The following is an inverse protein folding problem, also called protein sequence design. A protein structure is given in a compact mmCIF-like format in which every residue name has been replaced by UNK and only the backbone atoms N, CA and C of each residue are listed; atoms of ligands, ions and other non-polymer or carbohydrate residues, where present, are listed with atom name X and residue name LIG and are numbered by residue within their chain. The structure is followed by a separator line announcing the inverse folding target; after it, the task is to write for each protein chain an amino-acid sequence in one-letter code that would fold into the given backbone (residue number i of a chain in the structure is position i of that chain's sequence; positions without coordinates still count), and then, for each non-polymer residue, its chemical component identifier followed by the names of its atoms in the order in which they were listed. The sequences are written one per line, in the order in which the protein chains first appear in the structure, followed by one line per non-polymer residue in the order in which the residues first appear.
data_IF_592785160367
#
_entry.id   IF_592785160367
#
_cell.length_a   1.000
_cell.length_b   1.000
_cell.length_c   1.000
_cell.angle_alpha   90.00
_cell.angle_beta   90.00
_cell.angle_gamma   90.00
#
_symmetry.space_group_name_H-M   'P 1'
#
loop_
_entity.id
_entity.type
_entity.pdbx_description
1 polymer ?
#
# COMPACT_ATOMS: atom_id res chain seq x y z
N UNK A 1 71.40 17.31 11.60
CA UNK A 1 70.79 17.41 10.09
C UNK A 1 70.08 16.51 10.11
N UNK A 2 69.10 16.48 10.73
CA UNK A 2 67.86 15.58 10.48
C UNK A 2 66.64 15.85 10.46
N UNK A 3 66.04 15.10 9.00
CA UNK A 3 64.67 15.57 8.53
C UNK A 3 63.92 14.70 8.77
N UNK A 4 62.98 14.52 9.61
CA UNK A 4 61.82 13.35 9.86
C UNK A 4 60.30 13.86 9.30
N UNK A 5 60.64 13.00 8.28
CA UNK A 5 58.96 13.24 7.41
C UNK A 5 58.07 12.06 8.63
N UNK A 6 57.00 12.94 8.37
CA UNK A 6 55.40 12.71 9.23
C UNK A 6 54.37 12.25 7.86
N UNK A 7 54.41 11.11 8.26
CA UNK A 7 53.07 10.85 7.23
C UNK A 7 51.64 10.83 7.81
N UNK A 8 51.42 12.25 7.80
CA UNK A 8 49.82 12.00 8.03
C UNK A 8 48.62 11.15 7.67
N UNK A 9 48.34 10.33 8.24
CA UNK A 9 47.30 9.16 8.41
C UNK A 9 46.21 9.24 8.26
N UNK A 10 45.61 10.83 8.68
CA UNK A 10 43.86 10.74 8.93
C UNK A 10 43.12 11.26 7.69
N UNK A 11 42.83 9.49 7.63
CA UNK A 11 41.57 9.05 6.68
C UNK A 11 40.30 9.32 7.60
N UNK A 12 39.83 10.76 7.75
CA UNK A 12 38.49 10.98 8.99
C UNK A 12 37.44 10.86 8.13
N UNK A 13 36.83 10.19 8.64
CA UNK A 13 35.10 9.55 8.35
C UNK A 13 34.63 10.60 8.31
N UNK A 14 34.23 11.15 7.44
CA UNK A 14 33.12 12.32 7.59
C UNK A 14 31.98 12.32 8.13
N UNK A 15 31.21 12.60 8.73
CA UNK A 15 30.11 12.54 9.38
C UNK A 15 29.12 12.87 8.64
N UNK A 16 28.67 11.98 8.90
CA UNK A 16 26.74 11.88 7.60
C UNK A 16 26.07 13.35 8.33
N UNK A 17 25.57 13.88 7.82
CA UNK A 17 25.32 15.33 7.45
C UNK A 17 23.75 15.34 7.92
N UNK A 18 23.36 16.01 9.24
CA UNK A 18 22.10 15.57 9.42
C UNK A 18 21.18 15.65 8.58
N UNK A 19 21.17 16.37 7.28
CA UNK A 19 20.69 16.43 6.05
C UNK A 19 20.35 14.83 5.44
N UNK A 20 21.37 14.09 5.27
CA UNK A 20 21.48 12.93 5.02
C UNK A 20 20.64 11.77 6.05
N UNK A 21 20.91 11.99 7.17
CA UNK A 21 20.22 11.12 8.68
C UNK A 21 18.83 11.77 8.54
N UNK A 22 18.56 12.78 8.04
CA UNK A 22 16.56 12.85 7.82
C UNK A 22 16.37 12.40 6.45
N UNK A 23 16.99 12.28 5.45
CA UNK A 23 17.02 11.37 4.46
C UNK A 23 16.78 10.24 4.69
N UNK A 24 17.19 9.39 5.59
CA UNK A 24 17.20 8.13 5.57
C UNK A 24 15.95 7.75 6.20
N UNK A 25 15.58 8.87 7.39
CA UNK A 25 14.20 8.95 8.19
C UNK A 25 13.29 8.94 7.11
N UNK A 26 13.67 10.36 5.82
CA UNK A 26 13.07 10.62 4.99
C UNK A 26 12.47 9.41 3.68
N UNK A 27 13.31 8.42 3.77
CA UNK A 27 12.93 7.07 3.33
C UNK A 27 11.85 6.42 3.87
N UNK A 28 11.72 6.32 5.16
CA UNK A 28 11.10 5.93 6.30
C UNK A 28 9.93 6.94 6.33
N UNK A 29 10.05 8.02 6.11
CA UNK A 29 8.69 9.23 6.06
C UNK A 29 8.26 9.10 4.36
N UNK A 30 9.00 9.36 3.50
CA UNK A 30 9.00 9.33 1.86
C UNK A 30 8.14 8.03 1.70
N UNK A 31 7.97 7.31 2.03
CA UNK A 31 7.31 5.86 2.17
C UNK A 31 6.14 6.02 2.44
N UNK A 32 5.50 6.64 4.21
CA UNK A 32 4.87 7.37 4.42
C UNK A 32 3.91 8.37 3.38
N UNK A 33 4.71 9.69 2.62
CA UNK A 33 4.62 10.68 2.03
C UNK A 33 4.44 10.22 0.55
N UNK A 34 4.74 8.39 -0.24
CA UNK A 34 4.87 8.01 -1.55
C UNK A 34 3.96 7.02 -0.79
N UNK A 35 2.99 6.61 0.05
CA UNK A 35 2.37 5.49 -0.77
C UNK A 35 1.01 6.21 -1.28
N UNK A 36 1.49 6.91 -2.10
CA UNK A 36 0.12 6.96 -2.96
C UNK A 36 -0.02 6.17 -4.15
N UNK A 37 -0.98 5.29 -4.23
CA UNK A 37 -1.47 4.45 -4.89
C UNK A 37 -1.52 5.45 -6.45
N UNK A 38 -0.47 5.02 -7.04
CA UNK A 38 -0.33 6.47 -8.28
C UNK A 38 -0.66 6.42 -9.18
N UNK A 39 -1.51 5.13 -9.60
CA UNK A 39 -2.13 4.28 -10.62
C UNK A 39 -3.40 4.91 -11.01
N UNK A 40 -4.11 5.15 -9.69
CA UNK A 40 -5.92 5.73 -9.52
C UNK A 40 -6.05 7.55 -9.71
N UNK A 41 -6.75 8.30 -10.46
CA UNK A 41 -6.89 9.53 -10.10
C UNK A 41 -8.36 10.12 -10.45
N UNK A 42 -8.99 10.85 -9.49
CA UNK A 42 -10.39 11.00 -9.30
C UNK A 42 -9.84 12.14 -10.60
N UNK A 43 -10.96 12.18 -11.80
CA UNK A 43 -11.09 12.84 -12.96
C UNK A 43 -11.86 13.76 -12.26
N UNK A 44 -12.27 14.88 -13.13
CA UNK A 44 -12.76 16.46 -12.87
C UNK A 44 -14.15 16.41 -12.71
N UNK A 45 -14.53 14.96 -13.41
CA UNK A 45 -16.03 14.65 -12.97
C UNK A 45 -16.48 13.86 -11.68
N UNK A 46 -15.31 13.76 -11.21
CA UNK A 46 -15.71 13.60 -9.39
C UNK A 46 -15.69 14.57 -8.45
N UNK A 47 -15.69 15.48 -8.89
CA UNK A 47 -15.90 16.73 -8.34
C UNK A 47 -17.47 16.39 -7.62
N UNK A 48 -17.80 17.38 -6.14
CA UNK A 48 -19.11 16.84 -5.73
C UNK A 48 -20.02 17.85 -6.37
N UNK A 49 -21.29 17.46 -6.44
CA UNK A 49 -22.56 18.58 -7.15
C UNK A 49 -22.72 19.56 -6.37
N UNK A 50 -22.93 20.40 -7.03
CA UNK A 50 -23.45 21.67 -6.10
C UNK A 50 -23.69 21.78 -4.50
N UNK A 51 -24.39 21.11 -4.46
CA UNK A 51 -25.17 20.92 -3.13
C UNK A 51 -23.75 19.83 -1.78
N UNK A 52 -22.58 19.08 -3.16
CA UNK A 52 -21.90 18.47 -1.91
C UNK A 52 -20.58 18.72 -1.34
N UNK A 53 -20.14 17.83 -0.52
CA UNK A 53 -19.06 18.51 0.57
C UNK A 53 -17.59 17.75 -0.07
N UNK A 54 -16.39 18.22 -0.23
CA UNK A 54 -15.35 17.43 -0.17
C UNK A 54 -13.97 17.57 0.59
N UNK A 55 -13.29 17.12 1.16
CA UNK A 55 -12.32 17.07 2.32
C UNK A 55 -11.13 16.78 1.64
N UNK A 56 -10.58 17.07 1.87
CA UNK A 56 -8.52 16.96 1.46
C UNK A 56 -7.62 16.84 2.45
N UNK A 57 -6.98 16.01 2.82
CA UNK A 57 -5.86 15.72 3.38
C UNK A 57 -4.91 14.63 3.38
N UNK A 58 -4.50 13.76 4.31
CA UNK A 58 -3.04 13.34 4.08
C UNK A 58 -3.72 12.20 5.63
N UNK A 59 -3.58 10.84 5.03
CA UNK A 59 -4.14 9.30 5.66
C UNK A 59 -2.82 8.43 5.64
N UNK A 60 -1.80 7.86 6.27
CA UNK A 60 -1.52 6.77 6.12
C UNK A 60 0.32 7.39 5.08
N UNK A 61 0.16 8.72 5.85
CA UNK A 61 1.35 9.91 4.92
C UNK A 61 1.39 9.75 3.26
N UNK A 62 -0.12 9.52 3.08
CA UNK A 62 -0.68 9.92 1.34
C UNK A 62 -1.63 10.64 1.47
N UNK A 63 -1.88 11.18 0.00
CA UNK A 63 -2.96 12.03 -0.20
C UNK A 63 -3.95 11.29 -0.32
N UNK A 64 -5.45 12.28 0.54
CA UNK A 64 -6.21 11.44 0.54
C UNK A 64 -7.71 12.99 0.54
N UNK A 65 -8.78 12.06 -0.06
CA UNK A 65 -9.64 12.91 -0.59
C UNK A 65 -11.13 12.19 -0.33
N UNK A 66 -11.59 12.60 0.14
CA UNK A 66 -13.37 12.33 0.39
C UNK A 66 -14.69 13.05 0.01
N UNK A 67 -15.10 13.02 -1.01
CA UNK A 67 -16.01 13.75 -1.76
C UNK A 67 -17.25 13.02 -1.92
N UNK A 68 -18.52 13.66 -0.94
CA UNK A 68 -19.63 13.51 -0.43
C UNK A 68 -20.94 14.40 -1.19
N UNK A 69 -21.83 13.46 -2.02
CA UNK A 69 -23.07 14.07 -2.62
C UNK A 69 -23.97 14.06 -1.64
N UNK A 70 -24.24 14.51 -1.08
CA UNK A 70 -25.16 15.37 0.34
C UNK A 70 -25.83 16.45 0.26
N UNK A 71 -27.16 16.81 0.19
CA UNK A 71 -27.42 18.14 0.10
C UNK A 71 -27.29 18.88 1.56
N UNK A 72 -27.19 18.08 2.95
CA UNK A 72 -27.21 18.97 3.97
C UNK A 72 -25.49 19.16 4.55
N UNK A 73 -24.65 20.25 4.45
CA UNK A 73 -23.25 19.83 4.30
C UNK A 73 -23.20 19.96 5.51
N UNK A 74 -23.64 20.35 6.43
CA UNK A 74 -23.24 20.06 7.96
C UNK A 74 -23.36 18.80 8.33
N UNK A 75 -24.09 18.13 8.01
CA UNK A 75 -24.70 16.16 8.24
C UNK A 75 -23.19 15.71 7.52
N UNK A 76 -22.67 16.48 6.10
CA UNK A 76 -21.90 15.95 5.30
C UNK A 76 -20.36 16.21 6.16
N UNK A 77 -20.32 17.29 6.80
CA UNK A 77 -19.12 18.09 7.54
C UNK A 77 -18.62 16.68 8.93
N UNK A 78 -19.91 16.58 9.80
CA UNK A 78 -19.77 15.99 10.54
C UNK A 78 -19.33 14.41 10.64
N UNK A 79 -20.26 13.94 9.77
CA UNK A 79 -19.81 12.58 9.23
C UNK A 79 -18.10 12.26 8.68
N UNK A 80 -17.51 13.59 7.74
CA UNK A 80 -16.73 12.80 7.60
C UNK A 80 -15.68 13.55 8.75
N UNK A 81 -15.43 14.29 9.78
CA UNK A 81 -15.20 14.24 11.40
C UNK A 81 -14.92 12.63 11.88
N UNK A 82 -15.78 12.20 12.08
CA UNK A 82 -16.22 10.43 12.61
C UNK A 82 -15.53 9.68 11.93
N UNK A 83 -15.45 10.07 10.39
CA UNK A 83 -13.85 8.80 9.50
C UNK A 83 -13.02 9.30 9.86
N UNK A 84 -12.76 10.45 10.39
CA UNK A 84 -11.25 10.92 10.58
C UNK A 84 -10.90 10.28 11.92
N UNK A 85 -11.56 10.59 12.61
CA UNK A 85 -11.10 9.95 13.82
C UNK A 85 -11.42 8.11 13.92
N UNK A 86 -12.21 7.57 13.17
CA UNK A 86 -11.91 6.02 12.97
C UNK A 86 -10.16 5.93 11.84
N UNK A 87 -10.26 7.15 11.63
CA UNK A 87 -8.57 6.43 10.69
C UNK A 87 -7.65 6.88 11.22
N UNK A 88 -7.99 7.66 12.15
CA UNK A 88 -6.46 7.71 13.28
C UNK A 88 -7.07 7.08 14.36
N UNK A 89 -7.53 6.20 14.57
CA UNK A 89 -7.93 5.15 15.73
C UNK A 89 -7.48 3.73 14.55
N UNK A 90 -7.45 3.69 13.67
CA UNK A 90 -7.07 2.54 12.72
C UNK A 90 -5.59 2.54 12.48
N UNK A 91 -5.03 3.95 12.28
CA UNK A 91 -3.51 3.96 11.98
C UNK A 91 -2.40 4.14 13.59
N UNK A 92 -3.81 3.90 14.47
CA UNK A 92 -2.75 3.47 15.49
C UNK A 92 -2.68 1.78 16.16
N UNK A 93 -3.56 1.34 15.09
CA UNK A 93 -3.62 -0.35 14.75
C UNK A 93 -2.23 -1.17 13.53
N UNK A 94 -2.69 -0.08 12.79
CA UNK A 94 -2.21 -1.11 11.63
C UNK A 94 -0.70 -0.16 11.09
N UNK A 95 -0.23 1.26 11.50
CA UNK A 95 0.91 1.76 11.08
C UNK A 95 2.27 1.38 11.79
N UNK A 96 2.98 1.33 10.46
CA UNK A 96 4.51 0.44 10.56
C UNK A 96 5.28 1.70 11.31
N UNK A 97 4.88 3.15 11.17
CA UNK A 97 6.15 4.90 11.63
C UNK A 97 5.33 4.50 12.55
N UNK A 98 4.59 4.39 13.05
CA UNK A 98 3.91 4.50 15.13
C UNK A 98 4.53 3.99 15.81
N UNK A 99 5.10 4.57 16.74
CA UNK A 99 5.66 3.54 17.83
C UNK A 99 4.36 3.02 18.57
N UNK A 100 3.88 3.31 18.75
CA UNK A 100 2.67 3.08 19.79
C UNK A 100 1.43 2.15 18.98
N UNK A 101 1.68 1.91 17.68
CA UNK A 101 0.76 1.25 17.11
C UNK A 101 0.80 -0.78 17.49
N UNK A 102 -0.50 -1.04 17.28
CA UNK A 102 -0.38 -2.86 17.87
C UNK A 102 0.48 -3.41 16.75
N UNK A 103 0.89 -2.74 15.61
CA UNK A 103 1.52 -3.74 14.21
C UNK A 103 3.03 -3.38 14.74
N UNK A 104 3.27 -2.42 15.31
CA UNK A 104 4.59 -1.90 15.15
C UNK A 104 5.34 -3.05 16.87
N UNK A 105 4.50 -2.83 17.84
CA UNK A 105 4.82 -3.62 19.32
C UNK A 105 4.31 -5.16 19.21
N UNK A 106 3.46 -5.96 17.60
CA UNK A 106 3.93 -7.05 17.66
C UNK A 106 4.84 -7.02 17.07
N UNK A 107 5.30 -6.39 16.22
CA UNK A 107 6.74 -6.73 15.38
C UNK A 107 7.63 -6.75 16.46
N UNK A 108 7.67 -5.98 17.01
CA UNK A 108 9.02 -5.76 18.53
C UNK A 108 9.06 -6.88 19.18
N UNK A 109 7.79 -7.59 19.79
CA UNK A 109 7.95 -8.28 20.41
C UNK A 109 8.07 -10.07 19.97
N UNK A 110 7.07 -9.71 18.57
CA UNK A 110 6.69 -11.04 18.29
C UNK A 110 5.36 -11.56 18.72
N UNK A 111 5.09 -11.32 19.54
CA UNK A 111 3.32 -11.63 20.37
C UNK A 111 2.80 -10.45 20.33
N UNK A 112 1.10 -10.39 20.55
CA UNK A 112 0.35 -9.55 20.66
C UNK A 112 -0.87 -10.05 21.62
N UNK A 113 -1.32 -9.92 22.86
CA UNK A 113 -2.16 -10.25 23.43
C UNK A 113 -3.34 -9.31 23.25
N UNK A 114 -4.64 -10.13 23.27
CA UNK A 114 -5.86 -9.28 22.98
C UNK A 114 -6.02 -8.08 21.81
N UNK A 115 -5.73 -8.65 20.57
CA UNK A 115 -5.28 -8.31 19.49
C UNK A 115 -6.37 -7.72 19.07
N UNK A 116 -6.48 -6.37 18.21
CA UNK A 116 -7.81 -5.34 18.30
C UNK A 116 -8.79 -6.06 17.20
N UNK A 117 -9.90 -6.73 16.79
CA UNK A 117 -10.59 -7.71 16.03
C UNK A 117 -10.32 -6.92 14.61
N UNK A 118 -9.94 -5.93 14.22
CA UNK A 118 -9.69 -5.30 12.89
C UNK A 118 -8.54 -5.98 12.45
N UNK A 119 -7.30 -6.14 13.41
CA UNK A 119 -6.20 -6.62 13.05
C UNK A 119 -6.52 -8.46 12.53
N UNK A 120 -6.98 -8.88 13.38
CA UNK A 120 -7.79 -10.38 12.97
C UNK A 120 -8.50 -10.26 11.89
N UNK A 121 -9.68 -9.49 11.36
CA UNK A 121 -10.12 -9.41 10.19
C UNK A 121 -9.18 -8.97 9.05
N UNK A 122 -8.29 -8.35 8.88
CA UNK A 122 -7.13 -7.97 7.74
C UNK A 122 -6.28 -8.86 8.16
N UNK A 123 -6.13 -9.86 9.00
CA UNK A 123 -4.60 -11.25 8.86
C UNK A 123 -5.73 -12.02 8.52
N UNK A 124 -6.74 -12.20 8.63
CA UNK A 124 -7.76 -12.80 7.88
C UNK A 124 -8.42 -13.47 6.38
N UNK A 125 -8.52 -11.98 6.18
CA UNK A 125 -8.39 -11.54 4.73
C UNK A 125 -6.84 -11.84 3.86
N UNK A 126 -5.76 -11.20 4.45
CA UNK A 126 -4.33 -11.30 3.78
C UNK A 126 -4.29 -12.83 3.82
N UNK A 127 -4.34 -13.82 4.55
CA UNK A 127 -4.49 -15.41 4.58
C UNK A 127 -5.41 -16.10 2.97
N UNK A 128 -6.33 -15.39 3.22
CA UNK A 128 -7.55 -15.61 1.96
C UNK A 128 -6.80 -15.45 0.64
N UNK A 129 -6.04 -13.88 0.59
CA UNK A 129 -5.33 -14.08 -0.46
C UNK A 129 -4.23 -14.23 -0.41
N UNK A 130 -3.47 -14.64 0.52
CA UNK A 130 -2.14 -15.29 0.30
C UNK A 130 -2.15 -16.77 -0.27
N UNK A 131 -2.95 -17.59 0.29
CA UNK A 131 -3.36 -18.62 -0.27
C UNK A 131 -3.83 -18.95 -1.60
N UNK A 132 -4.82 -17.96 -2.15
CA UNK A 132 -5.66 -17.97 -3.20
C UNK A 132 -4.28 -17.45 -4.66
N UNK A 133 -3.41 -16.74 -4.09
CA UNK A 133 -1.89 -16.59 -5.06
C UNK A 133 -0.79 -17.26 -5.03
N UNK A 134 -1.00 -18.21 -4.36
CA UNK A 134 0.32 -19.19 -4.10
C UNK A 134 1.52 -18.47 -3.31
N UNK A 135 0.89 -17.61 -2.02
CA UNK A 135 2.22 -16.64 -1.60
C UNK A 135 2.85 -15.55 -2.54
N UNK A 136 1.80 -14.88 -3.59
CA UNK A 136 2.39 -13.93 -4.26
C UNK A 136 1.84 -12.93 -3.41
N UNK A 137 1.05 -13.07 -2.55
CA UNK A 137 0.97 -11.53 -1.46
C UNK A 137 0.83 -12.07 -0.21
N UNK A 138 2.10 -11.27 0.77
CA UNK A 138 2.41 -12.42 1.69
C UNK A 138 2.73 -10.87 3.12
N UNK A 139 2.22 -10.86 4.10
CA UNK A 139 2.52 -9.88 4.62
C UNK A 139 3.10 -9.95 5.89
N UNK A 140 4.36 -11.19 5.45
CA UNK A 140 5.48 -11.40 6.40
C UNK A 140 6.69 -10.71 5.76
N UNK A 141 6.70 -10.06 4.32
CA UNK A 141 7.52 -9.99 3.48
C UNK A 141 8.81 -8.56 4.06
N UNK A 142 8.35 -8.35 5.36
CA UNK A 142 8.39 -6.65 6.77
C UNK A 142 10.58 -6.96 6.13
N UNK A 143 10.99 -8.41 6.65
CA UNK A 143 12.39 -8.26 6.71
C UNK A 143 12.88 -8.67 5.42
N UNK A 144 13.04 -8.84 4.27
CA UNK A 144 13.17 -8.34 3.14
C UNK A 144 12.71 -6.85 2.51
N UNK A 145 11.82 -6.26 2.92
CA UNK A 145 11.69 -5.12 2.78
C UNK A 145 12.86 -4.07 3.33
N UNK A 146 12.65 -4.17 4.89
CA UNK A 146 13.92 -3.61 5.46
C UNK A 146 15.35 -3.88 4.65
N UNK A 147 16.00 -5.17 4.43
CA UNK A 147 17.11 -5.78 3.86
C UNK A 147 17.18 -4.70 2.66
N UNK A 148 16.47 -4.33 1.70
CA UNK A 148 16.05 -3.83 0.59
C UNK A 148 16.50 -2.17 1.07
N UNK A 149 15.70 -1.78 2.03
CA UNK A 149 15.67 -0.52 2.41
C UNK A 149 17.01 -0.02 3.29
N UNK A 150 17.05 -0.70 3.78
CA UNK A 150 18.31 -0.15 4.47
C UNK A 150 19.58 -0.46 3.56
N UNK A 151 19.97 -1.41 2.44
CA UNK A 151 21.05 -2.29 1.37
C UNK A 151 20.99 -0.68 0.81
N UNK A 152 19.67 0.27 0.42
CA UNK A 152 19.90 1.25 -0.51
C UNK A 152 20.34 2.69 -0.06
N UNK A 153 19.45 2.36 1.56
CA UNK A 153 20.13 3.68 2.58
C UNK A 153 21.57 4.29 2.64
N UNK A 154 22.18 2.71 2.51
CA UNK A 154 23.35 3.13 2.56
C UNK A 154 24.25 3.21 1.02
N UNK A 155 23.59 2.21 0.20
CA UNK A 155 24.28 2.41 -1.02
C UNK A 155 23.39 2.95 -2.20
N UNK A 156 23.09 3.61 -2.42
CA UNK A 156 21.80 4.57 -3.33
C UNK A 156 22.04 4.19 -5.05
N UNK A 157 23.58 4.14 -5.29
CA UNK A 157 23.69 3.84 -6.64
C UNK A 157 23.93 2.55 -6.81
N UNK A 158 24.30 1.49 -6.09
CA UNK A 158 24.21 -0.09 -6.23
C UNK A 158 23.41 -0.26 -7.22
N UNK A 159 23.98 -1.31 -8.33
CA UNK A 159 23.26 -1.89 -9.21
C UNK A 159 22.99 -3.28 -9.12
N UNK A 160 23.56 -3.89 -8.05
CA UNK A 160 23.97 -5.64 -8.27
C UNK A 160 22.35 -5.97 -6.80
N UNK A 161 22.42 -4.63 -6.10
CA UNK A 161 20.85 -4.48 -4.52
C UNK A 161 21.69 -5.92 -4.01
N UNK A 162 20.84 -6.09 -2.31
CA UNK A 162 21.64 -6.72 -2.01
C UNK A 162 22.21 -8.32 -2.11
N UNK A 163 23.26 -8.84 -1.61
CA UNK A 163 23.52 -9.80 -1.68
C UNK A 163 22.90 -11.30 -1.22
N UNK A 164 22.95 -12.46 -2.43
CA UNK A 164 22.03 -13.46 -2.47
C UNK A 164 21.98 -13.86 -1.12
N UNK A 165 23.05 -14.04 -0.31
CA UNK A 165 22.80 -14.73 1.00
C UNK A 165 22.32 -14.01 2.16
N UNK A 166 22.16 -12.88 1.98
CA UNK A 166 21.10 -11.78 2.90
C UNK A 166 20.12 -12.02 2.11
N UNK A 167 19.63 -11.66 1.17
CA UNK A 167 18.35 -12.12 0.82
C UNK A 167 17.77 -13.95 0.72
N UNK A 168 18.34 -15.15 0.76
CA UNK A 168 18.21 -16.15 1.21
C UNK A 168 18.02 -15.90 2.46
N UNK A 169 18.58 -15.41 3.73
CA UNK A 169 18.21 -15.32 4.86
C UNK A 169 17.10 -14.34 5.92
N UNK A 170 16.89 -13.44 4.75
CA UNK A 170 15.36 -13.16 4.71
C UNK A 170 14.31 -14.00 4.14
N UNK A 171 14.62 -14.14 3.09
CA UNK A 171 13.30 -15.09 2.92
C UNK A 171 12.82 -16.63 3.83
N UNK A 172 13.85 -16.98 4.70
CA UNK A 172 13.79 -17.97 5.78
C UNK A 172 12.54 -17.45 6.52
N UNK A 173 12.47 -16.09 6.66
CA UNK A 173 11.77 -15.48 7.96
C UNK A 173 10.30 -15.17 7.10
N UNK A 174 9.96 -15.31 5.97
CA UNK A 174 8.58 -14.97 5.19
C UNK A 174 8.28 -16.32 4.88
N UNK A 175 6.66 -16.24 5.03
CA UNK A 175 5.88 -16.95 5.02
C UNK A 175 4.57 -17.13 5.97
N UNK A 176 3.56 -17.28 5.67
CA UNK A 176 2.38 -16.73 6.32
C UNK A 176 1.68 -18.01 7.35
N UNK A 177 2.54 -19.56 6.92
CA UNK A 177 2.49 -20.40 8.06
C UNK A 177 3.31 -19.96 9.59
N UNK A 178 4.15 -18.98 9.66
CA UNK A 178 4.80 -19.12 10.22
C UNK A 178 4.31 -17.69 11.41
N UNK A 179 3.20 -17.50 11.21
CA UNK A 179 1.74 -16.29 12.13
C UNK A 179 0.31 -17.64 12.54
N UNK A 180 0.70 -17.34 14.10
CA UNK A 180 -0.43 -18.14 14.25
C UNK A 180 -1.34 -17.13 15.10
N UNK A 181 -2.37 -17.10 14.72
CA UNK A 181 -3.88 -16.18 15.65
C UNK A 181 -5.17 -16.34 15.89
N UNK A 182 -5.30 -16.21 16.96
CA UNK A 182 -6.66 -16.32 17.31
C UNK A 182 -7.61 -15.24 18.14
N UNK A 183 -8.76 -15.32 18.80
CA UNK A 183 -9.03 -14.07 19.19
C UNK A 183 -8.24 -13.37 20.60
N UNK A 184 -7.66 -14.76 21.32
CA UNK A 184 -6.51 -13.99 22.69
C UNK A 184 -5.07 -13.24 22.34
N UNK A 185 -4.79 -13.97 21.25
CA UNK A 185 -3.14 -13.49 20.57
C UNK A 185 -2.80 -13.62 19.65
N UNK A 186 -1.77 -12.87 18.86
CA UNK A 186 -1.48 -12.92 17.16
C UNK A 186 -0.03 -13.54 17.87
N UNK A 187 1.04 -14.74 17.49
CA UNK A 187 2.41 -15.34 17.41
C UNK A 187 3.04 -15.42 16.38
N UNK A 188 4.06 -14.02 16.07
CA UNK A 188 5.19 -14.40 15.25
C UNK A 188 6.26 -15.38 15.27
N UNK A 189 6.12 -16.60 14.50
CA UNK A 189 8.10 -17.41 14.63
C UNK A 189 9.19 -16.28 14.61
N UNK A 190 10.54 -16.42 15.49
CA UNK A 190 11.34 -15.36 15.57
C UNK A 190 11.81 -15.33 14.26
N UNK A 191 12.09 -14.27 14.08
CA UNK A 191 12.33 -12.97 12.82
C UNK A 191 11.51 -12.50 12.05
N UNK A 192 10.26 -12.96 12.06
CA UNK A 192 8.77 -12.79 11.19
C UNK A 192 8.99 -11.92 11.76
N UNK A 193 8.23 -10.33 10.89
CA UNK A 193 8.02 -9.39 10.85
C UNK A 193 6.34 -8.76 9.39
N UNK A 194 5.73 -8.01 9.92
CA UNK A 194 4.56 -8.05 9.29
C UNK A 194 4.51 -6.42 8.37
N UNK A 195 3.73 -6.57 7.31
CA UNK A 195 4.07 -5.12 7.34
C UNK A 195 1.99 -5.19 6.09
N UNK A 196 1.84 -4.32 6.58
CA UNK A 196 0.49 -4.32 5.33
C UNK A 196 -0.05 -3.39 5.14
N UNK A 197 1.21 -2.65 4.46
CA UNK A 197 0.87 -1.18 3.23
C UNK A 197 0.29 -1.67 1.86
N UNK A 198 0.19 -3.48 1.67
CA UNK A 198 -0.41 -3.64 0.30
C UNK A 198 -2.17 -4.50 0.44
N UNK A 199 -2.73 -3.61 1.69
CA UNK A 199 -3.94 -3.89 2.16
C UNK A 199 -4.71 -3.19 3.23
N UNK A 200 -3.96 -2.15 4.34
CA UNK A 200 -4.71 -1.62 5.30
C UNK A 200 -4.97 -0.61 4.64
N UNK A 201 -4.85 0.20 3.37
CA UNK A 201 -5.60 1.53 3.38
C UNK A 201 -6.51 0.76 2.36
N UNK A 202 -6.85 -0.10 2.23
CA UNK A 202 -7.94 -0.77 1.42
C UNK A 202 -9.15 -1.08 2.38
N UNK A 203 -8.49 -1.33 3.47
CA UNK A 203 -9.25 -2.33 4.85
C UNK A 203 -9.85 -0.76 5.32
N UNK A 204 -8.73 0.66 5.20
CA UNK A 204 -9.50 2.10 6.21
C UNK A 204 -10.24 2.50 5.13
N UNK A 205 -10.23 2.30 3.81
CA UNK A 205 -11.29 2.96 2.74
C UNK A 205 -12.83 2.00 3.15
N UNK A 206 -12.58 0.90 3.14
CA UNK A 206 -13.91 0.17 3.22
C UNK A 206 -14.32 0.39 5.18
N UNK A 207 -13.58 0.36 6.53
CA UNK A 207 -14.00 0.97 7.31
C UNK A 207 -14.79 2.65 7.16
N UNK A 208 -14.56 3.46 6.46
CA UNK A 208 -14.88 4.92 6.09
C UNK A 208 -16.13 4.46 5.50
N UNK A 209 -16.31 3.82 4.76
CA UNK A 209 -17.48 3.89 3.86
C UNK A 209 -18.76 2.99 5.01
N UNK A 210 -18.15 1.98 5.74
CA UNK A 210 -19.30 1.89 6.70
C UNK A 210 -19.94 3.20 7.71
N UNK A 211 -18.55 4.06 8.24
CA UNK A 211 -18.90 5.19 9.05
C UNK A 211 -19.60 6.17 8.15
N UNK A 212 -19.68 6.34 6.93
CA UNK A 212 -20.66 6.93 5.76
C UNK A 212 -21.78 6.66 5.93
N UNK A 213 -22.51 5.08 5.67
CA UNK A 213 -22.90 4.88 5.60
C UNK A 213 -23.87 4.62 6.94
N UNK A 214 -23.14 4.66 8.31
CA UNK A 214 -23.92 4.42 9.33
C UNK A 214 -24.39 5.91 9.76
N UNK A 215 -23.55 6.96 9.26
CA UNK A 215 -24.14 8.59 9.50
C UNK A 215 -25.52 9.06 8.08
N UNK A 216 -26.01 8.01 7.47
CA UNK A 216 -26.91 8.26 6.49
C UNK A 216 -26.25 9.03 5.39
N UNK A 217 -25.03 8.71 4.86
CA UNK A 217 -24.45 8.97 3.86
C UNK A 217 -24.51 8.09 3.12
N UNK A 218 -24.62 7.66 1.60
CA UNK A 218 -25.15 7.15 0.88
C UNK A 218 -24.35 6.96 -0.92
N UNK A 219 -24.08 8.53 -0.62
CA UNK A 219 -23.43 8.64 -2.27
C UNK A 219 -21.76 9.21 -2.00
N UNK A 220 -20.64 8.59 -1.84
CA UNK A 220 -19.55 8.98 -1.69
C UNK A 220 -18.61 8.51 -2.33
N UNK A 221 -17.60 9.37 -2.66
CA UNK A 221 -16.51 8.74 -3.30
C UNK A 221 -14.91 9.26 -2.15
N UNK A 222 -14.48 8.12 -1.98
CA UNK A 222 -13.75 8.12 -0.93
C UNK A 222 -11.99 7.25 -1.89
N UNK A 223 -11.30 8.20 -1.40
CA UNK A 223 -9.91 7.71 -1.87
C UNK A 223 -8.86 7.98 -0.88
N UNK A 224 -8.01 7.30 -0.39
CA UNK A 224 -7.21 7.00 0.68
C UNK A 224 -5.93 6.62 0.12
N UNK A 225 -5.53 6.48 -1.01
CA UNK A 225 -4.39 5.78 -2.01
C UNK A 225 -5.15 5.07 -2.75
N UNK A 226 -6.42 4.02 -2.13
CA UNK A 226 -7.11 3.47 -2.52
C UNK A 226 -8.48 3.60 -2.68
N UNK A 227 -9.47 3.75 -3.75
CA UNK A 227 -10.54 4.35 -4.14
C UNK A 227 -11.76 3.38 -3.83
N UNK A 228 -12.68 4.35 -2.62
CA UNK A 228 -14.08 3.01 -2.69
C UNK A 228 -15.20 4.25 -3.11
N UNK A 229 -16.10 3.44 -3.93
CA UNK A 229 -17.07 4.18 -4.34
C UNK A 229 -18.68 3.55 -3.44
N UNK A 230 -19.18 4.66 -2.93
CA UNK A 230 -20.65 4.78 -2.34
C UNK A 230 -21.62 4.92 -3.47
N UNK A 231 -23.14 4.30 -3.52
CA UNK A 231 -23.79 4.66 -4.24
C UNK A 231 -23.98 5.23 -5.82
N UNK A 232 -23.94 6.07 -5.99
CA UNK A 232 -23.83 7.25 -7.01
C UNK A 232 -23.42 8.21 -7.04
N UNK A 233 -23.10 9.01 -8.09
CA UNK A 233 -22.76 10.26 -8.30
C UNK A 233 -24.25 11.25 -8.24
N UNK A 234 -23.91 12.40 -8.22
CA UNK A 234 -25.60 13.32 -8.65
C UNK A 234 -26.06 13.10 -10.68
N UNK A 235 -27.25 13.06 -10.02
CA UNK A 235 -28.22 12.77 -11.16
C UNK A 235 -27.79 10.77 -11.74
N UNK A 236 -27.97 9.99 -10.59
CA UNK A 236 -27.92 8.98 -11.19
C UNK A 236 -26.57 8.35 -11.72
N UNK A 237 -25.52 9.30 -12.00
CA UNK A 237 -24.72 8.88 -12.96
C UNK A 237 -23.37 7.65 -12.22
N UNK A 238 -22.32 6.90 -12.08
CA UNK A 238 -21.74 6.18 -11.61
C UNK A 238 -20.73 6.97 -10.88
N UNK A 239 -20.05 6.83 -9.83
CA UNK A 239 -18.78 7.68 -9.91
C UNK A 239 -17.54 7.61 -10.89
N UNK A 240 -16.59 8.10 -11.30
CA UNK A 240 -15.63 7.73 -12.30
C UNK A 240 -14.12 8.15 -11.63
N UNK A 241 -13.05 7.20 -12.23
CA UNK A 241 -12.22 7.22 -11.70
C UNK A 241 -11.15 7.20 -12.58
N UNK A 242 -10.19 7.61 -12.54
CA UNK A 242 -9.05 7.14 -13.87
C UNK A 242 -8.04 6.73 -13.32
N UNK A 243 -7.61 5.77 -14.54
CA UNK A 243 -6.25 4.59 -14.09
C UNK A 243 -4.93 5.08 -15.01
N UNK A 244 -4.19 5.90 -14.50
CA UNK A 244 -2.92 6.61 -14.89
C UNK A 244 -2.34 5.41 -15.65
N UNK A 245 -1.77 6.18 -17.14
CA UNK A 245 -0.64 5.44 -17.42
C UNK A 245 0.56 5.64 -16.82
N UNK A 246 1.31 4.20 -16.57
CA UNK A 246 3.04 4.24 -15.61
C UNK A 246 3.82 4.97 -16.41
N UNK A 247 4.51 6.07 -15.43
CA UNK A 247 5.39 6.99 -15.80
C UNK A 247 4.87 8.49 -16.58
N UNK A 248 3.44 7.89 -17.07
CA UNK A 248 2.89 9.20 -17.83
C UNK A 248 1.25 9.49 -17.08
N UNK A 249 2.20 10.63 -16.14
CA UNK A 249 0.32 10.58 -15.38
C UNK A 249 -0.61 11.49 -15.84
N UNK A 250 -0.09 12.30 -17.15
CA UNK A 250 -0.80 13.07 -18.12
C UNK A 250 -1.69 12.07 -18.63
N UNK A 251 -1.62 11.02 -18.87
CA UNK A 251 -2.13 9.99 -19.83
C UNK A 251 -2.87 9.14 -18.97
N UNK A 252 -4.32 8.51 -19.66
CA UNK A 252 -5.50 7.72 -19.06
C UNK A 252 -5.27 6.30 -19.61
N UNK A 253 -4.31 5.56 -18.90
CA UNK A 253 -4.74 3.99 -19.49
C UNK A 253 -6.23 3.31 -19.27
N UNK A 254 -6.96 3.61 -18.31
CA UNK A 254 -8.41 3.62 -18.72
C UNK A 254 -9.45 4.62 -17.77
N UNK A 255 -10.70 5.07 -17.99
CA UNK A 255 -11.10 5.31 -16.88
C UNK A 255 -12.44 4.06 -16.71
N UNK A 256 -13.15 3.90 -15.49
CA UNK A 256 -13.36 3.07 -14.90
C UNK A 256 -14.77 4.28 -14.23
N UNK A 257 -15.78 3.57 -14.82
CA UNK A 257 -17.00 3.65 -13.42
C UNK A 257 -17.53 2.93 -12.45
N UNK A 258 -17.80 3.55 -11.01
CA UNK A 258 -18.04 2.56 -9.69
C UNK A 258 -19.01 3.15 -9.04
N UNK A 259 -19.58 1.76 -8.82
CA UNK A 259 -21.22 2.05 -8.36
C UNK A 259 -21.05 1.22 -7.13
N UNK A 260 -20.91 1.21 -5.72
CA UNK A 260 -20.33 0.39 -4.61
C UNK A 260 -19.36 -0.83 -4.78
N UNK A 261 -18.45 -0.33 -5.44
CA UNK A 261 -16.92 -0.93 -6.20
C UNK A 261 -16.14 -0.58 -4.93
N UNK A 262 -14.65 -1.22 -4.84
CA UNK A 262 -13.39 -0.55 -4.54
C UNK A 262 -12.94 -0.26 -6.05
N UNK A 263 -11.19 0.39 -6.26
CA UNK A 263 -10.38 0.28 -7.28
C UNK A 263 -9.33 0.13 -6.14
N UNK A 264 -8.32 -0.82 -6.72
CA UNK A 264 -7.28 -0.42 -6.40
C UNK A 264 -5.92 -0.28 -7.13
N UNK A 265 -4.87 0.18 -7.47
CA UNK A 265 -4.03 0.03 -8.00
C UNK A 265 -2.63 0.19 -7.51
N UNK A 266 -1.84 -0.74 -7.86
CA UNK A 266 -0.46 -1.38 -8.28
C UNK A 266 0.40 -0.76 -9.13
N UNK A 267 1.84 -0.49 -8.93
CA UNK A 267 2.49 -0.24 -10.42
C UNK A 267 3.50 0.25 -9.14
N UNK A 268 5.17 0.24 -11.00
CA UNK A 268 6.07 0.25 -11.08
C UNK A 268 6.50 1.84 -10.62
N UNK A 269 6.18 2.75 -10.57
CA UNK A 269 6.02 3.84 -10.57
C UNK A 269 6.01 4.39 -9.57
N UNK A 270 5.52 3.84 -8.21
CA UNK A 270 5.81 4.28 -7.22
C UNK A 270 7.13 4.28 -6.24
N UNK A 271 7.48 4.26 -5.24
CA UNK A 271 8.28 4.32 -4.44
C UNK A 271 9.58 3.15 -4.78
N UNK A 272 10.89 3.33 -5.17
CA UNK A 272 11.85 2.88 -6.08
C UNK A 272 12.77 2.64 -4.52
N UNK A 273 13.65 1.93 -4.30
CA UNK A 273 14.82 1.43 -3.22
C UNK A 273 15.84 2.43 -3.81
N UNK A 274 15.90 2.21 -5.16
CA UNK A 274 17.03 3.13 -5.74
C UNK A 274 17.03 4.63 -6.84
N UNK A 275 17.70 4.77 -6.56
CA UNK A 275 17.40 6.16 -7.33
C UNK A 275 17.41 6.11 -8.76
N UNK A 276 17.74 5.01 -9.72
CA UNK A 276 17.05 4.51 -11.15
C UNK A 276 16.39 3.77 -11.23
N UNK A 277 15.32 3.63 -10.55
CA UNK A 277 13.99 3.06 -10.38
C UNK A 277 14.26 1.23 -10.99
N UNK A 278 15.34 0.71 -10.75
CA UNK A 278 15.39 -0.35 -10.88
C UNK A 278 14.84 -1.38 -10.24
N UNK A 279 14.82 -1.38 -8.69
CA UNK A 279 14.61 -2.07 -7.74
C UNK A 279 13.27 -0.91 -6.89
N UNK A 280 12.08 -1.59 -7.53
CA UNK A 280 10.80 -1.27 -7.25
C UNK A 280 10.21 -2.12 -5.92
N UNK A 281 9.34 -0.92 -4.75
CA UNK A 281 9.20 -1.33 -3.79
C UNK A 281 8.33 -2.90 -3.83
N UNK A 282 7.85 -3.42 -4.52
CA UNK A 282 7.01 -4.32 -4.72
C UNK A 282 7.66 -5.64 -5.31
N UNK A 283 7.94 -6.31 -3.96
CA UNK A 283 9.11 -7.41 -4.13
C UNK A 283 8.27 -8.72 -3.91
N UNK A 284 8.57 -9.91 -4.63
CA UNK A 284 7.98 -11.17 -4.52
C UNK A 284 8.47 -11.95 -3.90
N UNK A 285 7.75 -12.31 -2.80
CA UNK A 285 7.71 -13.47 -1.37
C UNK A 285 8.54 -14.60 -1.84
N UNK A 286 8.49 -14.91 -2.74
CA UNK A 286 8.98 -16.39 -2.92
C UNK A 286 10.29 -16.51 -4.10
N UNK A 287 10.73 -15.55 -4.21
CA UNK A 287 12.16 -14.55 -4.84
C UNK A 287 13.41 -14.43 -4.40
N UNK A 288 12.64 -13.25 -3.46
CA UNK A 288 13.16 -12.44 -2.86
C UNK A 288 13.80 -11.28 -3.89
N UNK A 289 13.39 -10.87 -4.78
CA UNK A 289 13.64 -9.95 -5.99
C UNK A 289 12.80 -8.50 -6.26
N UNK A 290 12.59 -7.77 -6.82
CA UNK A 290 11.73 -7.15 -7.01
C UNK A 290 11.05 -7.81 -8.29
N UNK A 291 9.52 -7.19 -8.33
CA UNK A 291 8.57 -7.90 -9.15
C UNK A 291 8.88 -7.37 -10.55
N UNK A 292 9.16 -8.37 -11.91
CA UNK A 292 8.72 -7.96 -12.62
C UNK A 292 7.89 -8.38 -14.05
N UNK A 293 7.31 -8.73 -14.07
CA UNK A 293 6.51 -9.26 -14.94
C UNK A 293 5.30 -7.62 -14.93
N UNK A 294 4.39 -7.14 -14.48
CA UNK A 294 3.53 -6.24 -14.84
C UNK A 294 4.33 -4.62 -14.53
N UNK A 295 3.60 -3.58 -15.14
CA UNK A 295 4.23 -2.20 -14.77
C UNK A 295 2.63 -1.72 -13.96
N UNK A 296 1.39 -1.88 -14.22
CA UNK A 296 0.39 -1.75 -13.45
C UNK A 296 -0.35 -2.99 -13.54
N UNK A 297 -0.60 -2.86 -12.22
CA UNK A 297 -2.65 -3.59 -11.98
C UNK A 297 -3.22 -3.05 -11.27
N UNK A 298 -4.37 -2.85 -11.66
CA UNK A 298 -5.47 -2.27 -11.57
C UNK A 298 -6.90 -3.25 -10.90
N UNK A 299 -7.27 -3.14 -9.68
CA UNK A 299 -8.67 -4.48 -8.98
C UNK A 299 -9.74 -3.54 -8.72
N UNK A 300 -10.60 -4.27 -10.00
CA UNK A 300 -12.24 -3.96 -9.02
C UNK A 300 -12.24 -4.75 -8.05
N UNK A 301 -13.17 -4.21 -6.70
CA UNK A 301 -13.71 -5.68 -6.09
C UNK A 301 -14.70 -4.91 -4.82
N UNK A 302 -15.59 -5.81 -4.51
CA UNK A 302 -16.49 -5.33 -3.91
C UNK A 302 -16.36 -4.57 -2.41
N UNK A 303 -14.48 -5.34 -2.17
CA UNK A 303 -14.22 -4.37 -0.66
C UNK A 303 -12.47 -3.63 -1.21
N UNK A 304 -12.42 -2.78 -0.57
CA UNK A 304 -11.11 -2.17 -1.19
C UNK A 304 -10.10 -2.92 -0.53
N UNK A 305 -10.16 -3.41 0.35
CA UNK A 305 -9.41 -4.38 1.39
C UNK A 305 -9.11 -5.49 0.74
N UNK A 306 -10.15 -6.03 -0.32
CA UNK A 306 -9.61 -7.11 -1.05
C UNK A 306 -9.35 -6.90 -2.40
N UNK A 307 -9.64 -5.71 -2.93
CA UNK A 307 -8.58 -5.40 -4.16
C UNK A 307 -7.09 -5.01 -3.95
N UNK A 308 -7.41 -4.20 -2.71
CA UNK A 308 -5.52 -3.85 -2.57
C UNK A 308 -4.56 -4.73 -2.70
N UNK A 309 -5.34 -5.82 -1.61
CA UNK A 309 -4.46 -6.94 -1.80
C UNK A 309 -4.56 -8.03 -2.73
N UNK A 310 -5.42 -7.55 -3.55
CA UNK A 310 -5.45 -8.04 -4.83
C UNK A 310 -4.46 -7.52 -6.14
N UNK A 311 -4.47 -6.66 -6.32
CA UNK A 311 -3.88 -5.70 -6.86
C UNK A 311 -2.39 -6.21 -6.57
N UNK A 312 -1.91 -5.87 -5.27
CA UNK A 312 -0.75 -6.38 -4.75
C UNK A 312 0.01 -7.97 -5.63
N UNK A 313 -1.01 -9.11 -4.99
CA UNK A 313 -0.54 -10.03 -5.74
C UNK A 313 -0.74 -10.29 -6.78
N UNK A 314 -1.56 -9.96 -7.87
CA UNK A 314 -1.33 -10.03 -9.34
C UNK A 314 -0.20 -9.04 -9.98
N UNK A 315 -0.04 -8.06 -9.23
CA UNK A 315 1.08 -7.32 -9.80
C UNK A 315 2.22 -8.24 -9.31
N UNK A 316 2.45 -8.89 -8.18
CA UNK A 316 3.75 -9.81 -8.76
C UNK A 316 3.70 -11.14 -9.71
N UNK A 317 2.96 -11.35 -9.81
CA UNK A 317 2.20 -12.83 -11.01
C UNK A 317 2.36 -12.73 -12.24
N UNK A 318 2.64 -13.40 -13.17
CA UNK A 318 2.29 -13.33 -14.58
C UNK A 318 0.92 -12.82 -14.93
N UNK A 319 0.87 -12.13 -16.03
CA UNK A 319 -0.04 -11.37 -16.06
C UNK A 319 -1.55 -12.52 -16.64
N UNK A 320 -1.36 -13.72 -17.11
CA UNK A 320 -2.26 -14.59 -17.21
C UNK A 320 -3.12 -15.47 -15.94
N UNK A 321 -1.82 -15.58 -14.98
CA UNK A 321 -2.21 -16.26 -13.81
C UNK A 321 -2.91 -15.04 -13.28
N UNK A 322 -2.64 -14.21 -12.84
CA UNK A 322 -2.91 -13.25 -11.89
C UNK A 322 -4.86 -12.71 -12.83
N UNK A 323 -4.79 -13.02 -13.96
CA UNK A 323 -6.20 -12.70 -14.65
C UNK A 323 -6.98 -13.75 -14.61
N UNK A 324 -6.48 -15.03 -14.34
CA UNK A 324 -7.14 -15.98 -14.20
C UNK A 324 -7.52 -16.15 -12.55
N UNK A 325 -6.53 -15.85 -11.73
CA UNK A 325 -6.97 -15.93 -9.90
C UNK A 325 -8.21 -14.83 -9.91
N UNK A 326 -7.82 -13.52 -10.43
CA UNK A 326 -9.20 -12.71 -10.22
C UNK A 326 -10.43 -13.11 -10.78
N UNK A 327 -10.48 -13.51 -11.85
CA UNK A 327 -11.87 -14.45 -12.09
C UNK A 327 -12.46 -15.18 -11.57
N UNK A 328 -11.85 -15.93 -10.37
CA UNK A 328 -12.15 -17.06 -9.62
C UNK A 328 -12.63 -16.19 -8.15
N UNK A 329 -12.23 -14.88 -7.85
CA UNK A 329 -13.20 -14.71 -6.72
C UNK A 329 -13.97 -13.49 -7.55
N UNK A 330 -15.36 -13.76 -6.70
CA UNK A 330 -16.76 -12.94 -7.31
C UNK A 330 -16.45 -11.44 -7.08
N UNK A 331 -17.09 -11.05 -7.75
CA UNK A 331 -17.25 -9.24 -7.78
C UNK A 331 -15.58 -8.80 -8.21
N UNK A 332 -15.00 -9.44 -8.16
CA UNK A 332 -13.66 -8.64 -8.89
C UNK A 332 -13.10 -9.21 -10.27
N UNK A 333 -12.37 -8.06 -10.76
CA UNK A 333 -12.05 -7.77 -12.23
C UNK A 333 -10.77 -6.92 -12.48
N UNK A 334 -10.05 -7.37 -13.07
CA UNK A 334 -8.01 -6.45 -13.14
C UNK A 334 -7.65 -6.15 -14.75
N UNK A 335 -7.21 -4.78 -14.71
CA UNK A 335 -6.70 -4.63 -15.71
C UNK A 335 -5.10 -4.83 -15.64
N UNK A 336 -4.25 -5.43 -16.43
CA UNK A 336 -2.74 -5.40 -16.28
C UNK A 336 -2.26 -4.38 -17.57
N UNK A 337 -1.61 -3.54 -17.08
CA UNK A 337 -0.08 -3.44 -18.07
C UNK A 337 1.26 -4.12 -17.88
N UNK A 338 1.37 -4.69 -19.13
CA UNK A 338 2.59 -5.77 -18.55
C UNK A 338 3.93 -5.05 -19.27
N UNK A 339 5.10 -5.45 -18.77
CA UNK A 339 6.33 -4.42 -18.86
C UNK A 339 6.31 -3.97 -21.04
N UNK A 340 5.98 -5.29 -22.02
CA UNK A 340 6.06 -4.95 -23.04
C UNK A 340 4.83 -3.68 -23.42
N UNK A 341 4.15 -3.12 -23.02
CA UNK A 341 3.05 -2.12 -22.88
C UNK A 341 1.78 -2.70 -23.01
N UNK A 342 1.64 -3.89 -23.48
CA UNK A 342 0.16 -4.76 -24.11
C UNK A 342 -0.53 -4.33 -22.20
N UNK A 343 -1.81 -4.30 -22.81
CA UNK A 343 -3.20 -4.12 -21.45
C UNK A 343 -3.93 -5.15 -21.66
N UNK A 344 -4.09 -5.84 -20.38
CA UNK A 344 -5.17 -7.57 -20.32
C UNK A 344 -6.42 -6.58 -19.77
N UNK A 345 -6.88 -7.47 -19.82
CA UNK A 345 -8.37 -7.75 -18.77
C UNK A 345 -9.26 -6.76 -19.03
N UNK A 346 -10.30 -6.28 -18.30
CA UNK A 346 -11.15 -5.65 -18.29
C UNK A 346 -12.76 -6.63 -18.83
N UNK A 347 -12.49 -7.44 -18.72
CA UNK A 347 -14.39 -7.84 -19.82
C UNK A 347 -15.16 -8.01 -18.50
#
# INVERSE_FOLDING_TARGET
METTSNIDNSRGSRPISRRRALGIAGCAAGLAAGGTALGALLLPDAAPPSSGYRWRGVVLGAAATITVAHQERDTAQRVVKDCLAEIARLERIFSLYRQDSALTALNAAGVLADPPAELLALLSIARRVHIASAGAFDPTLQPLWRLYAEHFGRRPDDRSGPGQTAVAAALKRIGFAKITFDASRIVLRPGVALTLNGIAQGYIADRVAAVMRAGGIRDTLIDLGEIRALGRHSKNRPWRAGIAAPGRRDKLLAAVDLADIALATSADDGTNFDAAGRFGHILDPRTGTPARHNRSVSVRAPLAALADALSTALFVMPAAEGLALARTVRGASALVQRRDGRVLGWS
#
